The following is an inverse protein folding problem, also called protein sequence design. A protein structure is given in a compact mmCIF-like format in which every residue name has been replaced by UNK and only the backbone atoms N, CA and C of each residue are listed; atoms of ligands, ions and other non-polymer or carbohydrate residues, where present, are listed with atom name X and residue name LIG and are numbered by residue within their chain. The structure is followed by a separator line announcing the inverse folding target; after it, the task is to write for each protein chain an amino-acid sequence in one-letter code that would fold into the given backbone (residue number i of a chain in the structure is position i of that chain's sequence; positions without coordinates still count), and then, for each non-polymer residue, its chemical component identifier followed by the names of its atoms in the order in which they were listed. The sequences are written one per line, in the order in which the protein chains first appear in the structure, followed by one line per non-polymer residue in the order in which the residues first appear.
data_IF_625852565313
#
_entry.id   IF_625852565313
#
_cell.length_a   1.000
_cell.length_b   1.000
_cell.length_c   1.000
_cell.angle_alpha   90.00
_cell.angle_beta   90.00
_cell.angle_gamma   90.00
#
_symmetry.space_group_name_H-M   'P 1'
#
loop_
_entity.id
_entity.type
_entity.pdbx_description
1 polymer ?
#
# COMPACT_ATOMS: atom_id res chain seq x y z
N UNK A 1 20.18 16.09 -5.29
CA UNK A 1 19.81 16.35 -6.98
C UNK A 1 18.56 17.43 -6.66
N UNK A 2 17.29 16.23 -7.06
CA UNK A 2 15.97 17.13 -7.16
C UNK A 2 15.42 18.26 -5.60
N UNK A 3 16.44 17.79 -4.70
CA UNK A 3 15.93 19.23 -3.49
C UNK A 3 16.71 20.49 -3.74
N UNK A 4 18.20 20.57 -5.01
CA UNK A 4 19.16 21.34 -4.77
C UNK A 4 18.66 21.60 -6.34
N UNK A 5 18.69 21.28 -7.06
CA UNK A 5 18.09 21.65 -8.37
C UNK A 5 16.83 21.98 -8.72
N UNK A 6 15.98 21.40 -7.67
CA UNK A 6 14.66 21.31 -8.35
C UNK A 6 14.34 20.59 -9.39
N UNK A 7 14.63 20.11 -10.33
CA UNK A 7 14.76 19.00 -11.42
C UNK A 7 14.83 17.42 -11.03
N UNK A 8 14.77 16.39 -11.88
CA UNK A 8 14.90 15.39 -11.98
C UNK A 8 16.08 15.13 -12.63
N UNK A 9 15.83 15.69 -13.79
CA UNK A 9 16.74 15.87 -15.34
C UNK A 9 18.40 16.43 -14.79
N UNK A 10 19.05 15.52 -15.70
CA UNK A 10 20.93 15.44 -15.52
C UNK A 10 20.88 14.73 -14.12
N UNK A 11 20.38 13.79 -13.78
CA UNK A 11 20.77 13.11 -12.70
C UNK A 11 21.68 12.33 -12.93
N UNK A 12 22.89 12.28 -12.04
CA UNK A 12 24.45 11.89 -12.65
C UNK A 12 24.03 9.83 -12.42
N UNK A 13 24.69 9.59 -13.83
CA UNK A 13 24.09 8.20 -13.67
C UNK A 13 22.76 8.48 -14.38
N UNK A 14 22.11 8.73 -14.75
CA UNK A 14 20.36 8.74 -15.45
C UNK A 14 21.07 9.35 -16.52
N UNK A 15 19.84 8.99 -17.63
CA UNK A 15 19.65 9.96 -18.91
C UNK A 15 18.48 10.25 -19.02
N UNK A 16 18.32 11.34 -19.40
CA UNK A 16 17.10 12.05 -19.65
C UNK A 16 16.30 11.64 -21.02
N UNK A 17 14.82 11.31 -20.56
CA UNK A 17 13.63 11.34 -21.61
C UNK A 17 13.60 12.49 -22.21
N UNK A 18 12.97 12.15 -23.67
CA UNK A 18 12.95 13.78 -24.59
C UNK A 18 11.24 13.79 -24.01
N UNK A 19 10.57 13.02 -23.72
CA UNK A 19 9.34 13.21 -23.18
C UNK A 19 8.76 12.23 -21.99
N UNK A 20 8.14 12.77 -21.30
CA UNK A 20 8.09 12.12 -19.54
C UNK A 20 7.17 10.75 -19.97
N UNK A 21 6.44 10.67 -21.15
CA UNK A 21 5.58 9.31 -21.32
C UNK A 21 6.38 8.05 -21.67
N UNK A 22 7.63 9.27 -22.39
CA UNK A 22 8.20 7.59 -22.71
C UNK A 22 8.85 6.63 -21.54
N UNK A 23 8.62 7.00 -20.32
CA UNK A 23 8.93 6.31 -19.27
C UNK A 23 8.49 5.33 -19.00
N UNK A 24 6.28 5.30 -19.23
CA UNK A 24 5.76 4.22 -18.85
C UNK A 24 6.21 3.16 -19.96
N UNK A 25 6.74 3.51 -21.06
CA UNK A 25 7.07 2.31 -22.00
C UNK A 25 8.72 1.57 -21.67
N UNK A 26 9.16 1.88 -21.39
CA UNK A 26 10.44 1.79 -20.02
C UNK A 26 10.60 0.10 -20.22
N UNK A 27 11.58 -0.68 -20.47
CA UNK A 27 11.83 -2.21 -19.90
C UNK A 27 11.49 -2.02 -18.66
N UNK A 28 10.67 -2.51 -17.70
CA UNK A 28 11.13 -3.33 -16.39
C UNK A 28 9.66 -3.99 -16.04
N UNK A 29 9.92 -4.29 -14.92
CA UNK A 29 8.94 -5.61 -14.24
C UNK A 29 7.78 -5.35 -13.82
N UNK A 30 8.14 -3.99 -12.98
CA UNK A 30 6.69 -2.94 -12.59
C UNK A 30 6.93 -1.55 -12.83
N UNK A 31 5.77 -1.55 -13.61
CA UNK A 31 5.26 -0.42 -13.77
C UNK A 31 4.40 0.21 -13.03
N UNK A 32 4.45 1.82 -12.42
CA UNK A 32 4.33 2.53 -10.91
C UNK A 32 3.34 3.96 -11.78
N UNK A 33 2.32 3.89 -11.93
CA UNK A 33 1.98 5.38 -13.00
C UNK A 33 1.39 5.64 -11.60
N UNK A 34 2.13 7.46 -11.20
CA UNK A 34 1.87 8.10 -10.34
C UNK A 34 1.80 9.49 -9.95
N UNK A 35 1.35 9.88 -11.36
CA UNK A 35 1.68 11.08 -12.18
C UNK A 35 -0.16 11.68 -12.02
N UNK A 36 -0.38 11.41 -13.14
CA UNK A 36 -2.14 11.83 -13.40
C UNK A 36 -2.92 10.39 -13.72
N UNK A 37 -4.27 10.64 -14.15
CA UNK A 37 -5.08 9.69 -14.74
C UNK A 37 -5.15 9.48 -16.35
N UNK A 38 -5.69 8.41 -16.94
CA UNK A 38 -5.86 8.00 -18.01
C UNK A 38 -4.10 7.93 -19.20
N UNK A 39 -3.30 7.91 -18.22
CA UNK A 39 -1.40 7.59 -18.96
C UNK A 39 -1.28 6.56 -19.82
N UNK A 40 -2.29 5.59 -19.17
CA UNK A 40 -2.18 4.12 -20.39
C UNK A 40 -3.13 4.12 -20.94
N UNK A 41 -3.33 4.40 -22.27
CA UNK A 41 -4.46 4.55 -23.14
C UNK A 41 -4.46 3.54 -24.44
N UNK A 42 -5.38 3.24 -25.39
CA UNK A 42 -4.72 2.60 -26.28
C UNK A 42 -3.76 2.86 -27.56
N UNK A 43 -3.58 4.37 -27.25
CA UNK A 43 -2.12 4.60 -28.16
C UNK A 43 -0.98 4.10 -27.69
N UNK A 44 -0.76 4.00 -26.62
CA UNK A 44 0.42 3.38 -25.79
C UNK A 44 0.51 1.79 -25.05
N UNK A 45 -0.73 1.41 -25.38
CA UNK A 45 -1.07 -0.07 -24.26
C UNK A 45 0.09 -1.21 -25.06
N UNK A 46 0.70 -0.86 -25.95
CA UNK A 46 0.95 -2.12 -26.75
C UNK A 46 2.68 -2.31 -26.58
N UNK A 47 2.57 -0.90 -25.89
CA UNK A 47 4.32 -0.53 -25.96
C UNK A 47 4.71 -0.97 -24.39
N UNK A 48 3.75 -0.99 -23.74
CA UNK A 48 3.88 -1.17 -22.10
C UNK A 48 4.68 -2.69 -21.95
N UNK A 49 5.57 -2.81 -21.63
CA UNK A 49 6.55 -3.75 -21.25
C UNK A 49 6.53 -4.54 -19.91
N UNK A 50 5.94 -3.53 -18.70
CA UNK A 50 6.05 -4.18 -17.58
C UNK A 50 4.97 -5.50 -17.39
N UNK A 51 5.55 -6.45 -16.69
CA UNK A 51 4.46 -7.47 -16.34
C UNK A 51 3.48 -7.27 -14.95
N UNK A 52 3.58 -6.25 -14.25
CA UNK A 52 2.87 -5.65 -13.45
C UNK A 52 2.71 -4.63 -13.44
N UNK A 53 0.94 -3.77 -13.45
CA UNK A 53 1.04 -2.37 -13.33
C UNK A 53 0.06 -2.23 -11.80
N UNK A 54 0.67 -1.38 -11.31
CA UNK A 54 0.49 -0.62 -9.68
C UNK A 54 0.42 0.69 -9.82
N UNK A 55 -0.97 0.31 -9.88
CA UNK A 55 -1.64 1.82 -10.56
C UNK A 55 -1.76 2.72 -8.58
N UNK A 56 -1.06 3.52 -8.73
CA UNK A 56 -0.39 4.60 -7.58
C UNK A 56 -1.28 5.98 -7.37
N UNK A 57 -1.84 6.43 -9.08
CA UNK A 57 -2.37 7.36 -9.06
C UNK A 57 -3.80 6.85 -9.01
N UNK A 58 -4.88 7.66 -9.23
CA UNK A 58 -6.06 7.22 -9.66
C UNK A 58 -6.71 7.39 -11.20
N UNK A 59 -6.92 6.15 -11.31
CA UNK A 59 -7.19 5.76 -12.96
C UNK A 59 -5.90 5.83 -13.88
N UNK A 60 -4.95 5.83 -13.76
CA UNK A 60 -4.16 5.95 -14.66
C UNK A 60 -3.90 4.99 -15.86
N UNK A 61 -5.03 3.97 -15.75
CA UNK A 61 -5.04 3.06 -17.33
C UNK A 61 -6.77 3.39 -17.38
N UNK A 62 -7.09 3.44 -18.72
CA UNK A 62 -8.34 3.02 -19.20
C UNK A 62 -8.82 1.97 -19.52
N UNK A 63 -10.13 1.92 -19.78
CA UNK A 63 -11.01 0.49 -19.27
C UNK A 63 -10.94 -0.47 -20.47
N UNK A 64 -10.60 0.36 -21.80
CA UNK A 64 -10.13 -0.31 -22.84
C UNK A 64 -8.39 -1.24 -22.68
N UNK A 65 -7.92 0.29 -22.79
CA UNK A 65 -6.19 -0.25 -22.21
C UNK A 65 -6.19 -1.35 -21.60
N UNK A 66 -6.64 -1.14 -20.20
CA UNK A 66 -6.92 -2.50 -19.13
C UNK A 66 -6.97 -3.50 -19.71
N UNK A 67 -8.04 -4.01 -20.75
CA UNK A 67 -9.11 -4.83 -21.03
C UNK A 67 -7.42 -5.46 -22.10
N UNK A 68 -6.89 -4.75 -23.00
CA UNK A 68 -5.66 -5.50 -23.88
C UNK A 68 -4.33 -5.89 -22.77
N UNK A 69 -4.49 -5.37 -22.00
CA UNK A 69 -3.19 -5.89 -20.72
C UNK A 69 -3.61 -6.91 -19.82
N UNK A 70 -5.01 -7.22 -19.69
CA UNK A 70 -5.17 -7.94 -19.06
C UNK A 70 -4.79 -9.77 -20.25
N UNK A 71 -5.25 -9.21 -21.12
CA UNK A 71 -5.73 -10.46 -22.19
C UNK A 71 -3.86 -11.22 -22.45
N UNK A 72 -3.07 -10.08 -22.29
CA UNK A 72 -1.88 -10.27 -22.99
C UNK A 72 -1.33 -10.79 -21.33
N UNK A 73 -1.73 -11.04 -20.81
CA UNK A 73 -1.67 -11.78 -18.89
C UNK A 73 -0.83 -10.81 -18.30
N UNK A 74 -0.86 -10.12 -18.46
CA UNK A 74 0.17 -8.74 -17.38
C UNK A 74 -0.79 -8.60 -16.21
N UNK A 75 -0.35 -8.05 -14.72
CA UNK A 75 -0.91 -7.81 -13.82
C UNK A 75 -2.17 -6.86 -13.16
N UNK A 76 -2.73 -6.23 -13.34
CA UNK A 76 -2.84 -4.64 -12.35
C UNK A 76 -3.48 -5.01 -11.22
N UNK A 77 -2.60 -4.22 -10.38
CA UNK A 77 -3.06 -3.96 -9.44
C UNK A 77 -3.63 -2.47 -8.57
N UNK A 78 -4.92 -2.38 -9.26
CA UNK A 78 -6.54 -1.68 -8.89
C UNK A 78 -5.93 0.24 -8.31
N UNK A 79 -5.84 0.88 -8.32
CA UNK A 79 -5.78 2.15 -8.10
C UNK A 79 -6.94 2.07 -6.45
N UNK A 80 -7.71 1.73 -6.31
CA UNK A 80 -8.85 1.80 -5.57
C UNK A 80 -8.49 0.95 -4.25
N UNK A 81 -7.44 -0.04 -4.31
CA UNK A 81 -6.85 -0.49 -3.48
C UNK A 81 -5.44 -0.24 -3.03
N UNK A 82 -4.57 0.30 -4.16
CA UNK A 82 -2.94 0.56 -3.73
C UNK A 82 -2.69 1.44 -3.37
N UNK A 83 -3.36 2.41 -3.58
CA UNK A 83 -3.00 4.16 -3.27
C UNK A 83 -4.24 4.39 -1.85
N UNK A 84 -4.55 3.36 -1.71
CA UNK A 84 -5.86 3.50 -0.25
C UNK A 84 -4.93 3.86 0.47
N UNK A 85 -3.45 3.39 0.94
CA UNK A 85 -2.53 3.79 2.33
C UNK A 85 -2.57 5.28 2.23
N UNK A 86 -2.98 6.26 1.55
CA UNK A 86 -2.67 8.08 1.99
C UNK A 86 -4.37 8.00 2.70
N UNK A 87 -5.65 7.33 2.48
CA UNK A 87 -6.37 8.03 2.98
C UNK A 87 -6.85 6.98 4.52
N UNK A 88 -5.94 5.70 4.35
CA UNK A 88 -5.80 4.93 5.83
C UNK A 88 -5.17 5.73 7.19
N UNK A 89 -3.94 6.48 6.53
CA UNK A 89 -3.08 7.04 7.51
C UNK A 89 -4.04 8.78 7.72
N UNK A 90 -4.31 9.40 6.82
CA UNK A 90 -5.11 10.19 7.24
C UNK A 90 -6.45 9.76 7.82
N UNK A 91 -6.77 8.88 8.08
CA UNK A 91 -8.07 8.56 8.71
C UNK A 91 -7.14 8.48 10.47
N UNK A 92 -6.13 7.87 10.77
CA UNK A 92 -5.21 7.74 11.96
C UNK A 92 -5.08 9.26 12.30
N UNK A 93 -4.41 9.75 11.29
CA UNK A 93 -4.55 11.64 12.18
C UNK A 93 -5.66 12.20 12.27
N UNK A 94 -6.76 12.00 12.07
CA UNK A 94 -8.39 12.25 12.44
C UNK A 94 -8.39 12.03 13.77
N UNK A 95 -8.32 10.21 13.61
CA UNK A 95 -8.63 9.71 15.06
C UNK A 95 -7.62 10.45 16.32
N UNK A 96 -6.43 10.55 15.76
CA UNK A 96 -5.24 11.00 16.98
C UNK A 96 -5.70 12.56 17.08
N UNK A 97 -6.64 13.99 15.82
CA UNK A 97 -6.92 14.35 16.45
C UNK A 97 -8.14 15.01 17.14
N UNK A 98 -8.84 14.05 16.75
CA UNK A 98 -10.03 13.83 17.72
C UNK A 98 -9.91 13.37 19.37
N UNK A 99 -8.73 12.42 19.21
CA UNK A 99 -8.26 11.88 20.80
C UNK A 99 -7.50 12.71 21.32
N UNK A 100 -6.82 14.07 21.38
CA UNK A 100 -6.04 14.85 21.68
C UNK A 100 -4.93 13.97 22.24
N UNK A 101 -4.54 13.03 22.13
CA UNK A 101 -3.40 12.24 22.74
C UNK A 101 -2.90 11.70 21.71
N UNK A 102 -1.15 11.58 21.97
CA UNK A 102 -0.13 10.88 20.85
C UNK A 102 -0.25 9.62 21.11
N UNK A 103 -0.67 8.41 19.79
CA UNK A 103 -0.73 7.44 19.92
C UNK A 103 0.79 6.74 20.69
N UNK A 104 0.82 5.54 21.63
CA UNK A 104 1.79 5.54 22.25
C UNK A 104 1.96 5.86 23.67
N UNK A 105 1.40 7.56 23.99
CA UNK A 105 1.96 8.47 24.86
C UNK A 105 1.80 7.52 26.10
N UNK A 106 0.65 7.14 26.27
CA UNK A 106 0.12 6.16 27.85
C UNK A 106 1.16 4.90 27.93
N UNK A 107 1.62 4.32 27.03
CA UNK A 107 1.60 2.86 27.12
C UNK A 107 3.63 2.82 26.91
N UNK A 108 3.94 3.50 25.78
CA UNK A 108 4.88 2.96 25.23
C UNK A 108 6.59 2.71 26.42
N UNK A 109 6.96 3.40 27.09
CA UNK A 109 8.08 3.33 28.43
C UNK A 109 7.56 2.34 29.58
N UNK A 110 6.17 1.96 29.29
CA UNK A 110 5.60 0.39 30.37
C UNK A 110 6.06 -0.57 29.72
N UNK A 111 5.41 -0.39 28.15
CA UNK A 111 5.87 -1.75 27.61
C UNK A 111 7.46 -1.96 27.31
N UNK A 112 8.41 -0.85 27.06
CA UNK A 112 9.27 -1.31 26.93
C UNK A 112 10.31 -1.61 28.13
N UNK A 113 9.83 -1.39 29.39
CA UNK A 113 10.73 -1.77 30.69
C UNK A 113 9.71 -2.67 30.63
N UNK A 114 8.75 -3.72 30.60
CA UNK A 114 8.11 -5.12 30.79
C UNK A 114 8.74 -5.99 29.83
N UNK A 115 9.01 -5.46 28.24
CA UNK A 115 10.07 -6.31 27.64
C UNK A 115 11.36 -6.31 27.65
N UNK A 116 12.00 -5.16 28.11
CA UNK A 116 13.48 -5.40 29.04
C UNK A 116 13.75 -6.71 30.00
N UNK A 117 12.34 -5.73 31.14
CA UNK A 117 12.46 -7.21 32.06
C UNK A 117 12.27 -8.76 32.10
N UNK A 118 11.55 -9.01 30.60
CA UNK A 118 11.39 -10.09 29.95
C UNK A 118 12.42 -10.64 29.61
N UNK A 119 13.36 -9.49 28.56
CA UNK A 119 14.61 -9.62 27.92
C UNK A 119 15.37 -10.28 28.97
N UNK A 120 15.76 -9.66 29.60
CA UNK A 120 17.01 -9.72 30.32
C UNK A 120 16.48 -11.13 31.82
N UNK A 121 15.64 -11.53 32.04
CA UNK A 121 15.19 -12.72 32.40
C UNK A 121 15.47 -14.10 31.67
N UNK A 122 15.19 -13.91 30.10
CA UNK A 122 15.36 -14.96 29.45
C UNK A 122 17.34 -15.43 29.23
N UNK A 123 17.56 -13.77 29.35
CA UNK A 123 19.56 -14.30 29.18
C UNK A 123 19.74 -14.76 30.63
N UNK A 124 19.33 -14.32 31.54
CA UNK A 124 19.15 -15.02 33.20
C UNK A 124 19.24 -16.68 32.71
N UNK A 125 18.02 -17.01 32.43
CA UNK A 125 17.84 -18.90 32.61
C UNK A 125 18.29 -19.18 31.26
N UNK A 126 19.19 -18.82 30.49
CA UNK A 126 19.50 -19.17 29.05
C UNK A 126 21.03 -19.05 29.33
N UNK A 127 21.55 -18.34 29.99
CA UNK A 127 22.67 -17.69 30.19
C UNK A 127 23.54 -17.37 28.73
N UNK A 128 22.66 -16.90 27.81
CA UNK A 128 23.47 -16.45 26.66
C UNK A 128 22.78 -15.19 26.34
N UNK A 129 23.46 -14.05 26.16
CA UNK A 129 22.77 -12.79 25.84
C UNK A 129 22.30 -12.76 24.40
N UNK A 130 21.68 -11.60 24.19
CA UNK A 130 21.42 -11.12 23.02
C UNK A 130 22.11 -10.32 22.53
N UNK A 131 22.41 -10.03 21.11
CA UNK A 131 22.83 -8.82 20.02
C UNK A 131 22.26 -7.19 20.80
N UNK A 132 22.81 -6.71 21.33
CA UNK A 132 23.06 -5.47 22.01
C UNK A 132 21.17 -4.93 20.52
N UNK A 133 21.83 -4.58 19.09
CA UNK A 133 20.96 -4.71 18.06
C UNK A 133 19.30 -4.86 18.63
N UNK A 134 19.24 -6.26 18.35
CA UNK A 134 18.29 -7.54 18.82
C UNK A 134 17.54 -6.94 20.10
N UNK A 135 18.12 -6.40 21.01
CA UNK A 135 17.41 -6.46 22.02
C UNK A 135 17.02 -5.25 22.12
N UNK A 136 17.83 -4.14 21.64
CA UNK A 136 17.12 -2.67 21.64
C UNK A 136 15.75 -2.68 20.61
N UNK A 137 15.64 -3.47 19.46
CA UNK A 137 14.43 -3.67 19.00
C UNK A 137 13.53 -4.26 19.49
N UNK A 138 13.45 -5.22 20.48
CA UNK A 138 12.36 -5.92 20.48
C UNK A 138 11.76 -5.39 22.41
N UNK A 139 12.84 -4.67 22.98
CA UNK A 139 12.66 -3.76 24.05
C UNK A 139 11.68 -2.38 23.79
N UNK A 140 12.16 -2.04 22.39
CA UNK A 140 11.40 -1.00 21.68
C UNK A 140 9.41 -1.15 21.97
N UNK A 141 9.08 -0.10 22.42
CA UNK A 141 7.67 0.38 22.71
C UNK A 141 6.90 0.87 21.55
N UNK A 142 6.14 0.53 21.07
CA UNK A 142 5.24 1.11 19.88
C UNK A 142 5.12 2.56 20.44
N UNK A 143 5.73 2.86 19.49
CA UNK A 143 5.78 5.07 19.15
C UNK A 143 4.33 4.91 17.94
N UNK A 144 4.19 6.49 17.64
CA UNK A 144 2.96 6.87 16.73
C UNK A 144 3.80 6.04 15.44
N UNK A 145 4.96 5.93 15.05
CA UNK A 145 5.42 5.50 13.97
C UNK A 145 4.98 4.27 13.42
N UNK A 146 5.75 3.40 14.80
CA UNK A 146 5.23 1.96 14.75
C UNK A 146 3.47 1.66 14.36
N UNK A 147 2.62 2.36 15.35
CA UNK A 147 1.38 2.34 15.22
C UNK A 147 0.91 2.71 14.01
N UNK A 148 1.26 3.77 13.42
CA UNK A 148 0.82 4.10 11.96
C UNK A 148 1.02 3.09 10.68
N UNK A 149 2.62 2.35 11.22
CA UNK A 149 3.00 1.43 9.80
C UNK A 149 2.44 0.22 9.84
N UNK A 150 2.15 -0.33 11.25
CA UNK A 150 1.25 -1.43 11.69
C UNK A 150 0.46 -1.45 11.12
N UNK A 151 -0.60 -0.41 11.23
CA UNK A 151 -2.05 -0.37 11.30
C UNK A 151 -2.21 -0.32 9.77
N UNK A 152 -1.11 0.27 9.13
CA UNK A 152 -1.04 0.33 7.56
C UNK A 152 -1.16 -0.91 6.65
N UNK A 153 -0.10 -1.45 7.56
CA UNK A 153 0.12 -2.24 7.27
C UNK A 153 -1.08 -3.67 6.85
N UNK A 154 -2.06 -4.09 8.32
CA UNK A 154 -2.91 -4.70 8.58
C UNK A 154 -3.96 -4.70 7.96
N UNK A 155 -4.13 -3.13 7.66
CA UNK A 155 -5.00 -2.84 6.72
C UNK A 155 -4.45 -3.10 5.20
N UNK A 156 -3.99 -2.99 4.60
CA UNK A 156 -3.42 -3.42 3.29
C UNK A 156 -3.43 -4.95 3.21
N UNK A 157 -2.80 -5.52 3.92
CA UNK A 157 -3.03 -6.86 4.02
C UNK A 157 -4.30 -7.56 3.97
N UNK A 158 -5.51 -7.22 4.91
CA UNK A 158 -6.90 -7.47 5.36
C UNK A 158 -7.42 -7.10 4.16
N UNK A 159 -7.35 -5.79 3.50
CA UNK A 159 -7.93 -5.45 2.02
C UNK A 159 -7.63 -6.64 0.78
N UNK A 160 -5.77 -6.93 0.55
CA UNK A 160 -6.18 -7.46 -0.41
C UNK A 160 -6.25 -9.07 -0.42
N UNK A 161 -6.43 -9.39 0.99
CA UNK A 161 -6.77 -10.88 1.35
C UNK A 161 -8.47 -10.90 0.74
N UNK A 162 -8.96 -9.98 1.21
CA UNK A 162 -10.56 -9.87 0.54
C UNK A 162 -10.70 -9.75 -0.97
N UNK A 163 -9.76 -8.95 -1.31
CA UNK A 163 -9.87 -8.69 -2.55
C UNK A 163 -9.33 -10.28 -3.63
N UNK A 164 -7.97 -11.33 -2.87
CA UNK A 164 -7.88 -11.96 -3.25
C UNK A 164 -9.20 -13.25 -3.48
N UNK A 165 -9.61 -13.95 -2.23
CA UNK A 165 -10.39 -14.51 -1.57
C UNK A 165 -11.92 -14.38 -2.99
N UNK A 166 -12.43 -13.03 -2.89
CA UNK A 166 -13.23 -12.67 -3.99
C UNK A 166 -13.10 -13.28 -5.19
N UNK A 167 -11.70 -13.31 -5.65
CA UNK A 167 -10.92 -13.47 -6.81
C UNK A 167 -11.32 -14.94 -7.08
N UNK A 168 -10.50 -15.58 -5.98
CA UNK A 168 -10.77 -17.54 -6.05
C UNK A 168 -12.13 -17.81 -6.15
N UNK A 169 -13.19 -17.38 -5.58
CA UNK A 169 -14.43 -17.66 -5.58
C UNK A 169 -14.99 -17.66 -7.01
N UNK A 170 -14.32 -16.68 -7.96
CA UNK A 170 -14.74 -16.58 -9.36
C UNK A 170 -13.45 -17.20 -10.36
N UNK A 171 -13.26 -18.46 -9.94
CA UNK A 171 -11.88 -19.33 -10.51
C UNK A 171 -10.44 -18.50 -11.22
N UNK A 172 -10.46 -17.29 -10.00
CA UNK A 172 -9.75 -16.65 -10.62
C UNK A 172 -9.34 -15.78 -12.25
N UNK A 173 -10.71 -16.21 -12.80
CA UNK A 173 -11.21 -15.35 -13.90
C UNK A 173 -11.22 -13.92 -14.07
N UNK A 174 -11.95 -13.59 -12.79
CA UNK A 174 -12.03 -11.92 -12.78
C UNK A 174 -10.92 -11.28 -12.22
N UNK A 175 -10.25 -10.03 -13.07
CA UNK A 175 -9.98 -9.13 -12.87
C UNK A 175 -9.65 -8.31 -11.08
N UNK A 176 -8.44 -8.16 -10.52
CA UNK A 176 -8.22 -7.87 -9.31
C UNK A 176 -9.17 -6.61 -8.87
N UNK A 177 -9.24 -5.64 -10.08
CA UNK A 177 -9.94 -4.41 -10.33
C UNK A 177 -11.42 -4.79 -9.78
N UNK A 178 -12.00 -6.02 -10.93
CA UNK A 178 -13.63 -6.01 -10.69
C UNK A 178 -13.88 -6.73 -9.19
N UNK A 179 -13.33 -7.61 -8.69
CA UNK A 179 -13.02 -8.29 -7.12
C UNK A 179 -12.51 -6.93 -6.42
N UNK A 180 -12.01 -6.38 -6.17
CA UNK A 180 -12.08 -4.80 -5.36
C UNK A 180 -13.62 -4.00 -5.38
N UNK A 181 -14.23 -3.96 -6.85
CA UNK A 181 -15.48 -3.62 -6.74
C UNK A 181 -16.87 -4.16 -6.05
N UNK A 182 -16.40 -5.76 -6.55
CA UNK A 182 -17.29 -6.70 -5.96
C UNK A 182 -17.05 -6.42 -4.29
N UNK A 183 -16.34 -6.15 -3.96
CA UNK A 183 -16.02 -5.90 -2.12
C UNK A 183 -16.17 -4.87 -2.00
N UNK A 184 -16.27 -3.41 -2.54
CA UNK A 184 -16.49 -2.44 -2.18
C UNK A 184 -18.04 -2.23 -1.91
N UNK A 185 -18.66 -2.84 -2.98
CA UNK A 185 -20.06 -2.88 -3.36
C UNK A 185 -20.97 -3.85 -2.60
N UNK A 186 -20.74 -4.74 -2.28
CA UNK A 186 -20.65 -5.95 -0.62
C UNK A 186 -20.89 -5.09 0.29
N UNK A 187 -19.56 -4.21 0.86
CA UNK A 187 -19.72 -3.50 2.42
C UNK A 187 -20.59 -2.39 2.11
N UNK A 188 -20.77 -1.86 1.32
CA UNK A 188 -21.82 -0.56 0.71
C UNK A 188 -23.30 -1.01 1.16
N UNK A 189 -23.86 -2.13 0.54
CA UNK A 189 -24.54 -2.70 0.72
C UNK A 189 -25.02 -2.86 1.84
N UNK A 190 -24.33 -3.66 2.43
CA UNK A 190 -24.57 -4.56 4.05
C UNK A 190 -25.09 -2.84 4.73
N UNK A 191 -24.19 -2.09 4.70
CA UNK A 191 -24.34 -0.71 5.37
C UNK A 191 -25.92 0.11 5.19
N UNK A 192 -25.94 -0.70 3.69
CA UNK A 192 -27.63 0.23 3.35
C UNK A 192 -28.65 -0.87 4.37
N UNK A 193 -28.37 -2.29 4.13
CA UNK A 193 -29.41 -3.39 4.67
C UNK A 193 -29.79 -2.69 6.02
N UNK A 194 -28.57 -2.40 6.55
CA UNK A 194 -28.57 -2.65 8.13
C UNK A 194 -29.64 -1.35 8.60
N UNK A 195 -29.45 -0.21 7.84
CA UNK A 195 -30.34 1.28 8.04
C UNK A 195 -31.51 0.75 8.24
N UNK A 196 -31.94 -0.36 7.24
CA UNK A 196 -33.52 -0.08 7.29
C UNK A 196 -34.19 0.61 5.91
N UNK A 197 -33.58 1.01 4.93
CA UNK A 197 -34.00 2.07 3.91
C UNK A 197 -33.50 1.22 2.89
N UNK A 198 -35.25 0.47 2.38
CA UNK A 198 -35.51 -0.17 1.69
C UNK A 198 -36.44 0.74 0.60
N UNK A 199 -35.58 1.57 -0.37
CA UNK A 199 -36.86 2.38 -1.08
C UNK A 199 -38.40 1.98 -0.96
#
# INVERSE_FOLDING_TARGET
HRKETKSILDFPGAQNLSQSSEALELECDILVPAALENQITMENVSRIKAKIIAEAANGPVTADASEVLLKSGKMIIPDMYLNAGGVTVSYFEWLKNLSHIRFGRMSQRFEENINKLLLEEVERLTGKKFPRDTFTKIAHGAGEEDLVNSGLEETMISAYHQIREIRAQHNNEIPLRTAAFINAINKIAVSYMELGIFP
#
